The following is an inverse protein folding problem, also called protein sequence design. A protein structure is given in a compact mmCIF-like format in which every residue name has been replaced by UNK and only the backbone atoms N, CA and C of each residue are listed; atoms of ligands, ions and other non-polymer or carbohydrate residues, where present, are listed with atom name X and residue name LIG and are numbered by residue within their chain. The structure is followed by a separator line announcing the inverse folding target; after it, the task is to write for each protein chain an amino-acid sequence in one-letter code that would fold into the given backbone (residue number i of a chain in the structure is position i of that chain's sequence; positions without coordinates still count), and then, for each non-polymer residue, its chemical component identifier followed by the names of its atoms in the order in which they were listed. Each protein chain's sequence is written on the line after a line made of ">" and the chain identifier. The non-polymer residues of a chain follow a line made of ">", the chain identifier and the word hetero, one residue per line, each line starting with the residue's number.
data_IF_594413211900
#
_entry.id   IF_594413211900
#
_cell.length_a   1.000
_cell.length_b   1.000
_cell.length_c   1.000
_cell.angle_alpha   90.00
_cell.angle_beta   90.00
_cell.angle_gamma   90.00
#
_symmetry.space_group_name_H-M   'P 1'
#
loop_
_entity.id
_entity.type
_entity.pdbx_description
1 polymer ?
#
# COMPACT_ATOMS: atom_id res chain seq x y z
N UNK A 1 9.35 -22.88 16.34
CA UNK A 1 8.89 -23.74 14.82
C UNK A 1 8.53 -22.56 14.16
N UNK A 2 8.54 -22.23 12.90
CA UNK A 2 8.23 -20.96 12.05
C UNK A 2 7.02 -20.68 12.54
N UNK A 3 5.67 -21.59 13.03
CA UNK A 3 5.01 -20.95 13.56
C UNK A 3 4.95 -20.04 14.73
N UNK A 4 5.47 -20.25 15.92
CA UNK A 4 5.96 -19.91 16.71
C UNK A 4 6.58 -18.20 16.55
N UNK A 5 7.15 -18.13 15.54
CA UNK A 5 8.03 -16.64 14.97
C UNK A 5 7.08 -15.82 14.40
N UNK A 6 6.09 -16.63 13.57
CA UNK A 6 5.12 -15.88 13.12
C UNK A 6 4.39 -15.54 14.18
N UNK A 7 3.66 -16.04 15.45
CA UNK A 7 2.97 -15.59 16.23
C UNK A 7 3.52 -14.35 17.54
N UNK A 8 5.05 -14.49 17.53
CA UNK A 8 5.90 -13.33 18.04
C UNK A 8 5.56 -12.20 17.08
N UNK A 9 5.79 -12.32 16.10
CA UNK A 9 6.54 -10.81 14.95
C UNK A 9 4.89 -10.52 14.95
N UNK A 10 3.51 -11.05 15.00
CA UNK A 10 2.82 -10.54 15.19
C UNK A 10 2.30 -9.51 16.19
N UNK A 11 2.45 -10.29 17.45
CA UNK A 11 2.25 -9.54 18.64
C UNK A 11 3.58 -8.62 18.43
N UNK A 12 4.41 -8.51 18.40
CA UNK A 12 5.16 -7.23 18.44
C UNK A 12 4.81 -6.35 17.86
N UNK A 13 4.42 -6.26 16.48
CA UNK A 13 3.46 -5.44 15.73
C UNK A 13 2.58 -4.65 16.29
N UNK A 14 1.66 -5.49 17.00
CA UNK A 14 0.34 -5.25 17.45
C UNK A 14 0.98 -4.12 18.20
N UNK A 15 1.68 -4.51 19.34
CA UNK A 15 2.14 -3.55 20.21
C UNK A 15 2.98 -2.53 19.85
N UNK A 16 3.39 -2.25 18.13
CA UNK A 16 3.65 -1.15 17.67
C UNK A 16 2.27 -0.49 17.12
N UNK A 17 1.32 -0.55 17.17
CA UNK A 17 0.12 -0.52 16.40
C UNK A 17 -1.15 -1.23 15.80
N UNK A 18 -0.07 -2.24 14.78
CA UNK A 18 -0.92 -3.01 13.74
C UNK A 18 -2.17 -3.67 14.11
N UNK A 19 -3.11 -3.73 13.14
CA UNK A 19 -4.31 -4.40 13.81
C UNK A 19 -5.28 -5.71 12.48
N UNK A 20 -4.62 -6.13 12.82
CA UNK A 20 -4.83 -7.42 12.08
C UNK A 20 -5.96 -8.20 12.09
N UNK A 21 -6.35 -8.04 12.99
CA UNK A 21 -8.01 -8.41 12.91
C UNK A 21 -9.27 -7.73 11.67
N UNK A 22 -8.50 -6.87 11.61
CA UNK A 22 -9.15 -5.45 10.84
C UNK A 22 -8.22 -5.55 9.41
N UNK A 23 -7.49 -6.32 9.19
CA UNK A 23 -6.29 -6.40 7.86
C UNK A 23 -6.35 -7.19 7.35
N UNK A 24 -6.90 -8.69 7.13
CA UNK A 24 -6.88 -9.95 6.85
C UNK A 24 -5.91 -10.02 5.72
N UNK A 25 -5.43 -8.93 4.52
CA UNK A 25 -4.33 -9.13 3.46
C UNK A 25 -3.25 -8.86 3.42
N UNK A 26 -3.02 -8.00 4.68
CA UNK A 26 -1.99 -7.54 5.06
C UNK A 26 -1.43 -8.74 6.26
N UNK A 27 -2.02 -9.12 6.90
CA UNK A 27 -2.43 -10.37 7.87
C UNK A 27 -1.24 -11.89 7.03
N UNK A 28 -2.14 -12.11 5.68
CA UNK A 28 -1.62 -12.96 4.76
C UNK A 28 -0.53 -12.93 3.86
N UNK A 29 -0.25 -11.79 3.94
CA UNK A 29 0.87 -11.45 2.93
C UNK A 29 2.44 -11.75 4.21
N UNK A 30 1.94 -11.37 5.64
CA UNK A 30 3.33 -11.46 6.87
C UNK A 30 3.12 -13.65 6.95
N UNK A 31 2.13 -13.87 7.01
CA UNK A 31 2.08 -15.66 7.09
C UNK A 31 3.28 -15.83 6.04
N UNK A 32 2.59 -15.46 4.47
CA UNK A 32 2.96 -16.20 3.36
C UNK A 32 4.49 -15.84 3.10
N UNK A 33 5.26 -14.56 3.36
CA UNK A 33 6.32 -14.36 3.50
C UNK A 33 7.02 -14.89 4.35
N UNK A 34 6.58 -15.09 5.57
CA UNK A 34 7.38 -16.11 6.76
C UNK A 34 7.28 -17.55 6.36
N UNK A 35 6.19 -18.14 6.03
CA UNK A 35 5.86 -19.70 6.02
C UNK A 35 6.11 -20.16 4.92
N UNK A 36 6.13 -19.84 3.78
CA UNK A 36 5.63 -20.32 2.27
C UNK A 36 6.41 -19.53 1.04
N UNK A 37 6.85 -18.45 1.59
CA UNK A 37 7.92 -17.37 0.69
C UNK A 37 6.89 -16.46 -0.07
N UNK A 38 7.32 -15.37 -0.32
CA UNK A 38 6.38 -14.41 -1.11
C UNK A 38 7.25 -14.01 -2.08
N UNK A 39 6.58 -13.95 -3.43
CA UNK A 39 7.88 -13.22 -4.96
C UNK A 39 7.56 -12.25 -4.44
N UNK A 40 9.28 -11.92 -5.05
CA UNK A 40 9.44 -10.09 -5.03
C UNK A 40 8.74 -9.56 -6.10
N UNK A 41 7.60 -8.92 -5.91
CA UNK A 41 6.77 -8.35 -7.08
C UNK A 41 7.84 -7.46 -7.56
N UNK A 42 7.62 -6.11 -7.05
CA UNK A 42 8.72 -5.21 -6.88
C UNK A 42 9.05 -4.58 -5.73
N UNK A 43 10.19 -3.14 -5.90
CA UNK A 43 10.59 -3.20 -4.38
C UNK A 43 10.33 -1.45 -4.72
N UNK A 44 9.81 -0.51 -4.02
CA UNK A 44 9.68 1.06 -3.69
C UNK A 44 11.37 1.19 -3.24
N UNK A 45 12.35 1.91 -3.71
CA UNK A 45 13.31 2.25 -3.41
C UNK A 45 13.47 3.71 -2.59
N UNK A 46 12.19 4.46 -2.88
CA UNK A 46 11.95 5.80 -1.86
C UNK A 46 10.69 6.51 -2.75
N UNK A 47 9.98 7.04 -1.63
CA UNK A 47 9.05 8.02 -2.34
C UNK A 47 9.17 9.53 -1.69
N UNK A 48 8.90 10.50 -2.35
CA UNK A 48 8.90 12.20 -1.98
C UNK A 48 7.60 12.58 -1.84
N UNK A 49 6.66 13.48 -1.48
CA UNK A 49 5.37 14.01 -1.32
C UNK A 49 5.76 15.34 -1.12
N UNK A 50 4.78 16.41 -2.11
CA UNK A 50 5.10 17.59 -1.75
C UNK A 50 3.85 17.92 -1.60
N UNK A 51 3.30 19.08 -0.81
CA UNK A 51 1.95 19.33 -1.09
C UNK A 51 2.55 21.43 -0.58
N UNK A 52 1.73 21.46 -2.08
CA UNK A 52 1.77 23.10 -2.15
C UNK A 52 0.58 23.76 -1.93
N UNK A 53 0.03 25.46 -0.77
CA UNK A 53 -1.15 25.45 -0.99
C UNK A 53 -0.52 26.77 -1.51
N UNK A 54 -0.95 27.55 -2.54
CA UNK A 54 -0.76 28.50 -3.15
C UNK A 54 -2.46 29.49 -3.69
N UNK A 55 -1.68 30.54 -4.00
CA UNK A 55 -2.68 31.31 -5.19
C UNK A 55 -2.57 30.70 -6.32
N UNK A 56 -3.49 30.85 -7.42
CA UNK A 56 -4.14 30.34 -8.47
C UNK A 56 -3.78 31.92 -9.36
N UNK A 57 -3.87 32.03 -10.45
CA UNK A 57 -3.62 33.25 -11.42
C UNK A 57 -4.78 33.93 -11.16
N UNK A 58 -5.79 33.37 -10.65
CA UNK A 58 -7.26 34.41 -10.44
C UNK A 58 -7.29 34.85 -9.24
N UNK A 59 -6.52 34.39 -8.20
CA UNK A 59 -6.41 34.95 -6.84
C UNK A 59 -7.39 33.87 -6.02
N UNK A 60 -7.48 32.60 -6.77
CA UNK A 60 -7.79 31.58 -5.59
C UNK A 60 -7.22 30.64 -4.96
N UNK A 61 -6.93 30.12 -3.52
CA UNK A 61 -6.48 29.93 -2.77
C UNK A 61 -6.78 27.90 -3.10
N UNK A 62 -5.35 27.37 -4.25
CA UNK A 62 -5.59 26.10 -4.51
C UNK A 62 -4.53 25.19 -3.63
N UNK A 63 -4.63 23.98 -3.07
CA UNK A 63 -3.59 23.32 -3.06
C UNK A 63 -3.22 22.31 -4.05
N UNK A 64 -2.12 21.87 -3.94
CA UNK A 64 -1.68 21.29 -5.16
C UNK A 64 -0.95 19.89 -4.33
N UNK A 65 -1.05 18.89 -4.55
CA UNK A 65 -0.11 17.51 -4.11
C UNK A 65 0.24 16.79 -5.59
N UNK A 66 1.90 16.62 -5.35
CA UNK A 66 2.46 16.15 -6.00
C UNK A 66 3.34 14.81 -5.49
N UNK A 67 3.31 13.45 -6.29
CA UNK A 67 4.19 12.89 -5.71
C UNK A 67 5.37 12.40 -7.15
N UNK A 68 6.58 11.70 -6.26
CA UNK A 68 7.87 11.04 -6.79
C UNK A 68 8.05 9.67 -6.08
N UNK A 69 7.53 8.60 -6.94
CA UNK A 69 7.63 6.73 -6.61
C UNK A 69 8.73 6.63 -7.24
N UNK A 70 10.19 6.00 -7.06
CA UNK A 70 11.17 5.18 -7.30
C UNK A 70 10.84 3.61 -6.68
N UNK A 71 11.20 2.72 -8.25
CA UNK A 71 10.30 1.45 -8.21
C UNK A 71 11.52 0.78 -8.57
N UNK A 72 12.09 -0.20 -8.51
CA UNK A 72 12.57 -1.65 -8.97
C UNK A 72 12.05 -2.38 -9.49
N UNK A 73 11.73 -2.70 -10.54
CA UNK A 73 11.33 -3.72 -11.74
C UNK A 73 12.29 -4.32 -11.93
N UNK A 74 12.51 -6.45 -12.06
CA UNK A 74 13.55 -7.26 -12.58
C UNK A 74 14.66 -6.48 -12.74
N UNK A 75 14.79 -5.68 -11.88
CA UNK A 75 16.39 -5.01 -11.75
C UNK A 75 16.16 -3.72 -12.65
N UNK A 76 15.47 -2.91 -13.13
CA UNK A 76 15.31 -1.80 -13.76
C UNK A 76 14.80 -0.75 -12.62
N UNK A 77 15.13 0.45 -12.48
CA UNK A 77 14.87 1.21 -12.32
C UNK A 77 13.98 1.98 -12.35
N UNK A 78 12.79 2.54 -11.96
CA UNK A 78 11.56 3.44 -12.80
C UNK A 78 11.57 4.32 -12.04
N UNK A 79 11.13 5.61 -12.88
CA UNK A 79 10.85 6.92 -11.06
C UNK A 79 9.41 7.52 -12.19
N UNK A 80 8.09 7.52 -11.16
CA UNK A 80 7.39 7.90 -11.95
C UNK A 80 6.89 9.36 -11.01
N UNK A 81 6.27 10.56 -11.56
CA UNK A 81 5.64 11.69 -10.77
C UNK A 81 4.10 12.12 -11.07
N UNK A 82 3.39 12.29 -10.61
CA UNK A 82 1.65 12.49 -10.29
C UNK A 82 1.85 13.19 -9.56
N UNK A 83 0.80 14.35 -10.24
CA UNK A 83 -0.41 14.68 -9.26
C UNK A 83 -1.51 14.51 -8.44
N UNK A 84 -2.08 14.38 -7.77
CA UNK A 84 -3.49 14.39 -7.09
C UNK A 84 -3.82 15.58 -5.83
N UNK A 85 -5.28 15.02 -6.09
CA UNK A 85 -6.24 15.75 -4.89
C UNK A 85 -5.55 15.66 -3.51
N UNK A 86 -4.99 15.21 -3.24
CA UNK A 86 -4.13 14.79 -1.84
C UNK A 86 -2.56 13.84 -1.89
N UNK A 87 -1.87 13.91 -1.20
CA UNK A 87 -0.74 13.21 -0.65
C UNK A 87 -0.80 11.60 -1.03
N UNK A 88 -1.74 11.49 -0.56
CA UNK A 88 -2.17 10.15 -0.43
C UNK A 88 -2.47 9.55 -1.84
N UNK A 89 -2.97 10.50 -2.82
CA UNK A 89 -3.65 10.48 -4.40
C UNK A 89 -2.91 10.12 -5.07
N UNK A 90 -1.73 11.33 -4.83
CA UNK A 90 -0.91 11.46 -5.59
C UNK A 90 0.34 10.17 -5.53
N UNK A 91 0.46 9.86 -4.35
CA UNK A 91 1.57 8.48 -4.02
C UNK A 91 0.83 7.22 -5.06
N UNK A 92 -0.47 7.02 -4.62
CA UNK A 92 -1.41 6.01 -5.21
C UNK A 92 -1.01 5.96 -6.91
N UNK A 93 -1.30 7.06 -7.23
CA UNK A 93 -1.04 7.17 -8.64
C UNK A 93 0.01 7.17 -9.15
N UNK A 94 1.40 7.56 -8.61
CA UNK A 94 2.36 7.84 -8.79
C UNK A 94 2.93 6.43 -9.04
N UNK A 95 2.69 5.52 -7.97
CA UNK A 95 3.40 4.18 -7.69
C UNK A 95 2.73 3.30 -8.66
N UNK A 96 1.38 3.29 -8.59
CA UNK A 96 0.75 2.54 -10.34
C UNK A 96 0.70 3.13 -11.35
N UNK A 97 1.89 3.88 -12.25
CA UNK A 97 2.50 4.67 -13.32
C UNK A 97 3.16 3.62 -14.01
N UNK A 98 4.00 3.10 -13.20
CA UNK A 98 4.89 2.45 -14.18
C UNK A 98 5.90 1.23 -12.96
N UNK A 99 4.81 0.33 -13.10
CA UNK A 99 4.86 -1.14 -12.58
C UNK A 99 5.25 -2.18 -13.41
N UNK A 100 5.97 -1.85 -14.55
CA UNK A 100 6.44 -2.38 -15.31
C UNK A 100 5.29 -3.57 -16.15
N UNK A 101 5.69 -4.86 -15.99
CA UNK A 101 4.60 -5.81 -16.28
C UNK A 101 3.53 -5.93 -15.65
N UNK A 102 3.45 -5.50 -14.18
CA UNK A 102 2.44 -5.66 -13.52
C UNK A 102 1.35 -4.47 -13.67
N UNK A 103 1.72 -3.92 -13.96
CA UNK A 103 0.57 -2.58 -14.71
C UNK A 103 -0.67 -3.01 -15.02
N UNK A 104 -0.54 -3.93 -16.08
CA UNK A 104 -2.13 -4.04 -16.37
C UNK A 104 -2.82 -5.16 -15.01
N UNK A 105 -1.52 -5.83 -14.88
CA UNK A 105 -2.89 -7.03 -13.61
C UNK A 105 -3.89 -6.36 -12.15
N UNK A 106 -3.28 -4.80 -11.91
CA UNK A 106 -3.76 -4.24 -10.90
C UNK A 106 -4.63 -3.05 -12.12
N UNK A 107 -5.10 -3.22 -13.07
CA UNK A 107 -6.17 -2.05 -13.82
C UNK A 107 -7.22 -1.77 -13.33
N UNK A 108 -8.04 -2.79 -12.50
CA UNK A 108 -9.23 -3.28 -12.42
C UNK A 108 -9.15 -2.77 -10.20
N UNK A 109 -7.45 -2.63 -9.91
CA UNK A 109 -8.00 -2.21 -8.50
C UNK A 109 -8.47 -0.76 -8.26
N UNK A 110 -9.53 -1.08 -7.46
CA UNK A 110 -9.63 0.64 -6.82
C UNK A 110 -9.94 0.20 -5.11
N UNK A 111 -9.43 1.35 -5.04
CA UNK A 111 -9.77 2.16 -3.39
C UNK A 111 -10.97 1.86 -3.01
N UNK A 112 -11.68 1.67 -2.27
CA UNK A 112 -13.30 1.65 -2.03
C UNK A 112 -13.42 2.31 -0.79
N UNK A 113 -12.68 2.08 0.39
CA UNK A 113 -12.51 3.07 1.80
C UNK A 113 -11.10 3.02 1.99
N UNK A 114 -11.35 4.33 3.63
CA UNK A 114 -9.50 4.92 3.99
C UNK A 114 -10.22 5.46 5.28
N UNK A 115 -9.41 4.38 6.50
CA UNK A 115 -9.64 4.32 7.67
C UNK A 115 -8.48 5.08 8.27
N UNK A 116 -8.45 6.26 8.95
CA UNK A 116 -7.35 6.94 9.63
C UNK A 116 -7.87 6.43 11.36
N UNK A 117 -6.94 5.83 12.06
CA UNK A 117 -7.21 6.19 13.58
C UNK A 117 -5.40 6.54 14.46
N UNK A 118 -5.43 7.66 14.95
CA UNK A 118 -4.72 8.18 16.04
C UNK A 118 -4.51 7.07 17.00
N UNK A 119 -3.40 6.34 17.52
CA UNK A 119 -3.16 5.76 18.61
C UNK A 119 -2.86 6.34 19.47
N UNK A 120 -1.96 7.40 19.83
CA UNK A 120 -1.59 7.84 21.04
C UNK A 120 -2.02 9.59 20.94
N UNK A 121 -1.27 10.60 21.87
CA UNK A 121 -2.08 12.21 21.70
C UNK A 121 -0.55 12.87 21.04
N UNK A 122 -0.70 13.98 20.61
CA UNK A 122 0.23 14.74 20.14
C UNK A 122 0.34 14.68 18.46
N UNK A 123 1.25 15.67 17.90
CA UNK A 123 1.42 16.02 16.60
C UNK A 123 2.45 14.99 16.08
N UNK A 124 3.21 14.05 16.88
CA UNK A 124 3.96 12.96 16.83
C UNK A 124 3.24 11.70 17.05
N UNK A 125 1.68 11.54 16.52
CA UNK A 125 1.23 10.68 17.22
C UNK A 125 1.81 9.36 16.30
N UNK A 126 1.60 7.96 16.61
CA UNK A 126 1.42 7.09 15.58
C UNK A 126 0.35 6.64 15.03
N UNK A 127 0.23 6.66 13.72
CA UNK A 127 -0.81 6.47 13.09
C UNK A 127 -1.35 4.91 12.44
N UNK A 128 -2.10 4.72 12.32
CA UNK A 128 -3.24 3.37 11.45
C UNK A 128 -3.44 3.79 10.61
N UNK A 129 -3.54 3.68 9.26
CA UNK A 129 -4.16 3.91 8.40
C UNK A 129 -4.68 2.25 8.12
N UNK A 130 -6.07 2.06 7.71
CA UNK A 130 -6.92 0.85 6.75
C UNK A 130 -7.23 1.23 5.69
N UNK A 131 -6.63 0.37 4.50
CA UNK A 131 -7.19 0.75 3.16
C UNK A 131 -8.11 -0.47 2.84
N UNK A 132 -8.94 -0.04 2.47
CA UNK A 132 -9.69 -1.36 1.76
C UNK A 132 -9.98 -1.19 0.15
N UNK A 133 -9.79 -2.17 -0.73
CA UNK A 133 -9.39 -1.84 -2.28
C UNK A 133 -10.45 -3.54 -2.53
N UNK A 134 -10.96 -3.51 -3.68
CA UNK A 134 -11.98 -4.37 -4.75
C UNK A 134 -11.59 -4.42 -5.71
N UNK A 135 -11.72 -5.63 -6.92
CA UNK A 135 -11.06 -5.48 -7.85
C UNK A 135 -12.93 -5.84 -8.66
N UNK A 136 -12.34 -6.41 -10.37
CA UNK A 136 -13.56 -6.56 -11.26
C UNK A 136 -14.42 -7.71 -10.85
N UNK A 137 -13.42 -8.92 -10.02
CA UNK A 137 -13.85 -10.00 -10.00
C UNK A 137 -15.09 -9.52 -8.75
N UNK A 138 -15.34 -8.87 -8.14
CA UNK A 138 -16.19 -8.34 -6.74
C UNK A 138 -14.96 -8.79 -5.30
N UNK A 139 -14.05 -9.29 -5.56
CA UNK A 139 -13.16 -9.50 -4.36
C UNK A 139 -12.85 -8.35 -3.86
N UNK A 140 -13.08 -8.54 -2.29
CA UNK A 140 -12.93 -7.08 -1.22
C UNK A 140 -11.60 -7.38 -0.24
N UNK A 141 -10.56 -6.35 0.22
CA UNK A 141 -9.64 -7.11 0.97
C UNK A 141 -9.51 -5.80 1.85
N UNK A 142 -8.73 -5.74 3.18
CA UNK A 142 -8.44 -4.66 4.47
C UNK A 142 -6.68 -4.85 4.39
N UNK A 143 -5.76 -3.82 4.19
CA UNK A 143 -4.79 -3.39 4.28
C UNK A 143 -4.79 -2.67 4.95
N UNK A 144 -3.19 -2.63 6.18
CA UNK A 144 -3.03 -1.70 7.54
C UNK A 144 -2.02 -1.23 7.28
N UNK A 145 -1.34 0.01 7.47
CA UNK A 145 0.16 0.73 7.38
C UNK A 145 0.23 0.72 8.93
N UNK A 146 1.30 1.22 9.69
CA UNK A 146 1.67 2.03 10.39
C UNK A 146 3.06 3.00 10.73
N UNK A 147 2.58 4.24 11.31
CA UNK A 147 3.85 4.95 11.18
C UNK A 147 3.26 6.25 12.01
N UNK A 148 4.80 7.12 12.49
CA UNK A 148 4.43 8.30 12.80
C UNK A 148 3.97 9.17 11.94
N UNK A 149 4.50 9.00 10.74
CA UNK A 149 3.57 10.24 9.56
C UNK A 149 2.74 8.84 8.54
N UNK A 150 1.72 9.70 8.69
CA UNK A 150 0.42 9.20 8.41
C UNK A 150 0.59 8.99 6.65
N UNK A 151 1.56 10.38 6.04
CA UNK A 151 1.69 9.41 4.80
C UNK A 151 2.62 8.24 4.62
N UNK A 152 3.51 7.96 5.09
CA UNK A 152 4.14 6.74 5.18
C UNK A 152 3.43 5.10 5.57
N UNK A 153 2.22 5.77 6.32
CA UNK A 153 1.12 4.61 7.05
C UNK A 153 0.60 4.39 6.44
N UNK A 154 0.37 5.08 5.16
CA UNK A 154 -0.51 5.40 3.63
C UNK A 154 -0.34 4.10 3.01
N UNK A 155 1.21 5.01 2.46
CA UNK A 155 1.98 3.89 1.48
C UNK A 155 2.18 2.80 1.69
N UNK A 156 2.35 2.42 3.21
CA UNK A 156 2.29 0.74 3.56
C UNK A 156 1.09 0.01 2.72
N UNK A 157 -0.15 0.62 3.27
CA UNK A 157 -1.28 -0.07 3.05
C UNK A 157 -1.64 0.05 1.69
N UNK A 158 -1.16 0.59 0.87
CA UNK A 158 -1.25 0.77 -0.35
C UNK A 158 -0.22 -0.20 -1.39
N UNK A 159 0.92 -0.36 -0.88
CA UNK A 159 1.75 -0.91 -1.49
C UNK A 159 1.58 -2.74 -0.81
N UNK A 160 1.10 -2.96 0.17
CA UNK A 160 0.52 -3.83 0.49
C UNK A 160 -0.60 -4.33 -0.22
N UNK A 161 -1.73 -4.00 -0.37
CA UNK A 161 -3.02 -3.77 -1.46
C UNK A 161 -2.57 -4.26 -2.93
N UNK A 162 -1.97 -3.68 -3.68
CA UNK A 162 -1.40 -4.04 -4.41
C UNK A 162 -0.42 -5.61 -4.84
N UNK A 163 0.29 -5.31 -3.23
CA UNK A 163 1.20 -6.86 -3.31
C UNK A 163 -0.29 -8.21 -3.15
N UNK A 164 -1.09 -7.93 -2.70
CA UNK A 164 -2.22 -8.82 -2.27
C UNK A 164 -2.43 -9.22 -3.24
N UNK A 165 -3.02 -8.55 -4.46
CA UNK A 165 -3.48 -8.60 -5.67
C UNK A 165 -3.04 -9.28 -6.78
N UNK A 166 -1.62 -8.91 -6.63
CA UNK A 166 -1.03 -9.55 -7.30
C UNK A 166 -0.31 -11.21 -7.16
N UNK A 167 -0.54 -11.23 -5.62
CA UNK A 167 -0.20 -12.35 -5.32
C UNK A 167 -1.93 -13.57 -5.25
N UNK A 168 -2.93 -12.61 -5.60
CA UNK A 168 -4.12 -13.49 -5.80
C UNK A 168 -3.98 -13.61 -7.01
N UNK A 169 -3.65 -12.97 -8.18
CA UNK A 169 -3.78 -13.30 -9.52
C UNK A 169 -2.66 -14.43 -9.67
N UNK A 170 -1.65 -14.58 -8.99
CA UNK A 170 -0.69 -15.81 -9.26
C UNK A 170 -1.62 -17.27 -8.74
N UNK A 171 -1.76 -17.28 -7.61
CA UNK A 171 -2.57 -18.49 -6.73
C UNK A 171 -3.70 -18.50 -8.14
N UNK A 172 -4.48 -17.56 -8.49
CA UNK A 172 -5.34 -18.02 -9.49
C UNK A 172 -5.29 -18.84 -11.01
N UNK A 173 -3.73 -17.77 -11.56
CA UNK A 173 -3.15 -18.52 -12.74
C UNK A 173 -3.04 -19.88 -12.38
N UNK A 174 -2.35 -20.07 -11.03
CA UNK A 174 -1.77 -21.85 -10.81
C UNK A 174 -2.89 -22.65 -10.78
N UNK A 175 -4.07 -22.05 -10.48
CA UNK A 175 -5.13 -23.16 -10.23
C UNK A 175 -5.62 -23.70 -11.40
N UNK A 176 -5.67 -22.37 -12.00
CA UNK A 176 -6.66 -22.45 -13.56
C UNK A 176 -5.44 -23.84 -14.30
N UNK A 177 -4.06 -23.45 -14.28
CA UNK A 177 -3.30 -24.47 -14.53
C UNK A 177 -2.90 -25.65 -14.39
N UNK A 178 -3.67 -26.32 -13.15
CA UNK A 178 -3.32 -27.16 -12.83
C UNK A 178 -4.82 -28.10 -12.84
N UNK A 179 -5.59 -27.85 -13.29
CA UNK A 179 -7.05 -28.05 -14.11
C UNK A 179 -7.26 -28.33 -15.59
#
# INVERSE_FOLDING_TARGET
>A
RRLDALIAVVKDREAEGYAYEGADASFELLARKMLHGLPEFFNVTSFRCMVERRFDANGNLKTVSEAIVKVEVDGEEKMSVAEGHGPVNALDIALRKDLGKYQSEIVDLELADFKVRILNGGTEAITRVLVESHDSTGARWWTVGVSENIIDASFQALMDSIIYKLMKNREMAGLVAAE
#
